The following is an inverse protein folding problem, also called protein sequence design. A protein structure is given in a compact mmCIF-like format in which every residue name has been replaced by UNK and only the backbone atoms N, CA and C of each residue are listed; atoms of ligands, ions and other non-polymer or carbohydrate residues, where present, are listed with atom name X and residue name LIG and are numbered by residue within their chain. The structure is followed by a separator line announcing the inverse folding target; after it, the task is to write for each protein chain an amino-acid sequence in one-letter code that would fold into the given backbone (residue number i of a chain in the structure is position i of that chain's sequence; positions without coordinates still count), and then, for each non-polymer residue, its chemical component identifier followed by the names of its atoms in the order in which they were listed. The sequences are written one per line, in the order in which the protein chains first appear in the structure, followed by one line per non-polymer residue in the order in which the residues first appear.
data_IF_669818523356
#
_entry.id   IF_669818523356
#
_cell.length_a   1.000
_cell.length_b   1.000
_cell.length_c   1.000
_cell.angle_alpha   90.00
_cell.angle_beta   90.00
_cell.angle_gamma   90.00
#
_symmetry.space_group_name_H-M   'P 1'
#
loop_
_entity.id
_entity.type
_entity.pdbx_description
1 polymer ?
#
# COMPACT_ATOMS: atom_id res chain seq x y z
N UNK A 1 -56.28 2.55 48.19
CA UNK A 1 -54.64 3.08 48.36
C UNK A 1 -54.01 1.91 47.46
N UNK A 2 -53.28 2.91 46.50
CA UNK A 2 -52.44 2.18 45.79
C UNK A 2 -50.96 1.36 46.28
N UNK A 3 -50.88 0.16 45.84
CA UNK A 3 -49.33 -0.62 46.55
C UNK A 3 -48.60 -0.03 44.82
N UNK A 4 -47.79 0.70 45.13
CA UNK A 4 -46.46 0.98 44.10
C UNK A 4 -45.54 -0.43 44.45
N UNK A 5 -45.92 -1.83 44.17
CA UNK A 5 -44.88 -2.94 43.92
C UNK A 5 -43.87 -1.97 42.89
N UNK A 6 -42.68 -1.84 43.53
CA UNK A 6 -41.03 -1.41 43.39
C UNK A 6 -40.79 -2.75 42.33
N UNK A 7 -40.41 -2.62 41.17
CA UNK A 7 -40.21 -3.72 40.40
C UNK A 7 -38.47 -4.02 40.41
N UNK A 8 -38.91 -5.09 41.32
CA UNK A 8 -37.20 -6.02 42.04
C UNK A 8 -36.98 -6.63 40.63
N UNK A 9 -35.65 -6.54 40.03
CA UNK A 9 -34.52 -7.22 39.78
C UNK A 9 -34.49 -7.69 40.17
N UNK A 10 -34.66 -9.44 39.64
CA UNK A 10 -34.28 -10.89 40.29
C UNK A 10 -32.58 -10.37 39.40
N UNK A 11 -31.69 -11.33 40.34
CA UNK A 11 -30.14 -11.46 40.31
C UNK A 11 -29.64 -12.42 39.13
N UNK A 12 -29.15 -12.86 38.89
CA UNK A 12 -29.03 -14.45 37.93
C UNK A 12 -28.75 -15.57 39.11
N UNK A 13 -28.32 -15.21 40.25
CA UNK A 13 -28.78 -15.99 41.33
C UNK A 13 -30.00 -16.42 41.50
N UNK A 14 -30.62 -15.91 41.79
CA UNK A 14 -32.17 -15.63 42.16
C UNK A 14 -33.02 -16.46 41.04
N UNK A 15 -32.55 -16.15 39.72
CA UNK A 15 -32.81 -17.23 38.62
C UNK A 15 -32.74 -18.31 38.59
N UNK A 16 -32.07 -18.61 38.71
CA UNK A 16 -31.65 -20.27 38.99
C UNK A 16 -32.24 -20.95 39.92
N UNK A 17 -32.07 -20.33 41.14
CA UNK A 17 -32.92 -20.88 42.32
C UNK A 17 -34.40 -20.84 41.75
N UNK A 18 -35.22 -20.01 41.51
CA UNK A 18 -36.47 -20.12 40.79
C UNK A 18 -36.68 -21.33 40.25
N UNK A 19 -35.67 -21.77 38.70
CA UNK A 19 -35.83 -22.63 38.46
C UNK A 19 -35.61 -24.13 38.72
N UNK A 20 -34.69 -24.25 39.79
CA UNK A 20 -33.97 -25.35 40.77
C UNK A 20 -35.44 -25.89 41.40
N UNK A 21 -35.82 -24.41 42.29
CA UNK A 21 -37.12 -24.92 43.07
C UNK A 21 -38.25 -24.83 42.44
N UNK A 22 -38.44 -24.47 41.09
CA UNK A 22 -39.96 -25.26 40.17
C UNK A 22 -39.92 -26.61 40.00
N UNK A 23 -38.35 -27.13 38.85
CA UNK A 23 -38.12 -28.30 39.44
C UNK A 23 -38.20 -29.28 40.36
N UNK A 24 -38.33 -28.90 41.86
CA UNK A 24 -38.65 -29.37 42.89
C UNK A 24 -40.24 -29.12 43.26
N UNK A 25 -40.90 -28.93 42.34
CA UNK A 25 -42.11 -28.81 42.59
C UNK A 25 -42.88 -27.85 43.35
N UNK A 26 -41.92 -26.83 43.78
CA UNK A 26 -42.70 -25.47 44.65
C UNK A 26 -43.70 -24.77 43.42
N UNK A 27 -44.56 -24.24 44.19
CA UNK A 27 -45.97 -23.43 43.81
C UNK A 27 -45.54 -22.01 43.12
N UNK A 28 -45.90 -21.78 41.59
CA UNK A 28 -45.91 -20.30 41.79
C UNK A 28 -45.81 -19.36 42.84
N UNK A 29 -46.64 -19.35 43.70
CA UNK A 29 -47.23 -18.30 44.74
C UNK A 29 -46.37 -18.53 45.82
N UNK A 30 -46.07 -19.64 46.09
CA UNK A 30 -44.55 -19.65 47.15
C UNK A 30 -43.21 -18.81 46.70
N UNK A 31 -42.69 -19.34 45.54
CA UNK A 31 -41.88 -18.75 44.69
C UNK A 31 -41.79 -16.82 44.75
N UNK A 32 -43.16 -16.29 44.27
CA UNK A 32 -43.77 -15.19 44.34
C UNK A 32 -43.19 -14.63 45.40
N UNK A 33 -43.60 -15.11 46.59
CA UNK A 33 -43.66 -14.82 48.24
C UNK A 33 -42.25 -14.85 48.40
N UNK A 34 -41.35 -15.80 48.43
CA UNK A 34 -39.75 -16.20 48.37
C UNK A 34 -39.14 -15.39 47.85
N UNK A 35 -38.94 -14.56 46.43
CA UNK A 35 -38.42 -13.67 46.05
C UNK A 35 -38.91 -12.15 45.92
N UNK A 36 -40.19 -11.87 46.65
CA UNK A 36 -40.89 -10.87 46.77
C UNK A 36 -41.35 -10.46 45.18
N UNK A 37 -41.95 -10.98 44.10
CA UNK A 37 -42.07 -10.51 42.96
C UNK A 37 -43.28 -11.17 42.61
N UNK A 38 -43.95 -10.41 41.55
CA UNK A 38 -45.46 -11.39 40.99
C UNK A 38 -45.72 -12.76 40.79
N UNK A 39 -46.41 -13.87 41.07
CA UNK A 39 -46.83 -15.06 40.39
C UNK A 39 -46.61 -14.43 38.93
N UNK A 40 -47.44 -13.30 38.12
CA UNK A 40 -46.83 -12.77 36.99
C UNK A 40 -45.44 -12.70 36.60
N UNK A 41 -44.88 -12.61 37.35
CA UNK A 41 -43.39 -12.14 36.88
C UNK A 41 -42.18 -13.33 36.74
N UNK A 42 -42.75 -14.51 38.02
CA UNK A 42 -41.94 -15.51 38.25
C UNK A 42 -42.72 -16.88 36.40
N UNK A 43 -44.33 -16.82 36.11
CA UNK A 43 -44.35 -17.33 35.38
C UNK A 43 -43.70 -16.60 33.91
N UNK A 44 -43.71 -15.42 33.76
CA UNK A 44 -43.20 -14.37 32.33
C UNK A 44 -41.59 -15.19 32.65
N UNK A 45 -40.92 -15.19 33.61
CA UNK A 45 -39.73 -15.32 33.62
C UNK A 45 -39.29 -16.88 33.20
N UNK A 46 -40.04 -18.05 33.89
CA UNK A 46 -40.20 -19.52 33.32
C UNK A 46 -40.73 -19.40 31.82
N UNK A 47 -41.40 -18.66 31.18
CA UNK A 47 -42.02 -18.90 29.98
C UNK A 47 -40.34 -18.38 28.83
N UNK A 48 -40.12 -17.43 29.18
CA UNK A 48 -38.97 -17.08 28.67
C UNK A 48 -37.64 -17.75 28.73
N UNK A 49 -37.04 -18.42 30.70
CA UNK A 49 -35.96 -19.65 29.81
C UNK A 49 -36.33 -20.59 29.12
N UNK A 50 -37.84 -21.31 29.68
CA UNK A 50 -38.28 -22.34 28.64
C UNK A 50 -37.80 -22.08 27.03
N UNK A 51 -38.25 -21.28 26.72
CA UNK A 51 -37.72 -20.37 25.19
C UNK A 51 -36.72 -20.02 24.72
N UNK A 52 -35.25 -19.58 25.77
CA UNK A 52 -34.24 -19.91 25.58
C UNK A 52 -33.43 -20.81 25.64
N UNK A 53 -33.97 -22.15 26.26
CA UNK A 53 -33.31 -23.28 25.94
C UNK A 53 -33.32 -24.02 24.92
N UNK A 54 -34.39 -23.25 23.91
CA UNK A 54 -34.38 -24.14 22.44
C UNK A 54 -34.38 -22.66 21.32
N UNK A 55 -33.90 -21.36 21.22
CA UNK A 55 -33.96 -20.54 20.62
C UNK A 55 -32.33 -19.65 21.14
N UNK A 56 -31.93 -18.86 20.20
CA UNK A 56 -30.81 -18.19 19.99
C UNK A 56 -31.81 -17.03 20.64
N UNK A 57 -31.39 -15.98 21.34
CA UNK A 57 -31.55 -14.74 22.00
C UNK A 57 -31.94 -13.97 20.59
N UNK A 58 -33.38 -13.63 20.15
CA UNK A 58 -34.01 -12.69 19.01
C UNK A 58 -32.85 -11.58 19.22
N UNK A 59 -32.23 -10.72 18.26
CA UNK A 59 -31.49 -9.28 18.42
C UNK A 59 -32.86 -8.63 18.74
N UNK A 60 -32.69 -7.58 19.69
CA UNK A 60 -33.72 -6.65 19.38
C UNK A 60 -33.49 -5.64 18.27
N UNK A 61 -34.52 -5.81 17.87
CA UNK A 61 -34.56 -4.67 16.27
C UNK A 61 -34.54 -3.07 17.04
N UNK A 62 -33.08 -3.05 16.52
CA UNK A 62 -33.12 -1.46 16.35
C UNK A 62 -33.42 -0.49 15.61
N UNK A 63 -33.05 0.41 16.01
CA UNK A 63 -33.87 2.14 15.07
C UNK A 63 -33.85 1.34 13.95
N UNK A 64 -35.31 1.44 13.38
CA UNK A 64 -35.32 0.97 11.86
C UNK A 64 -34.32 2.33 11.10
N UNK A 65 -33.66 1.40 9.90
CA UNK A 65 -32.80 2.27 9.21
C UNK A 65 -33.35 3.73 8.48
N UNK A 66 -32.67 4.83 8.07
CA UNK A 66 -33.29 5.79 7.08
C UNK A 66 -33.23 5.55 5.77
N UNK A 67 -32.10 4.63 5.31
CA UNK A 67 -31.95 4.45 3.97
C UNK A 67 -32.46 2.74 3.69
N UNK A 68 -33.04 2.64 2.82
CA UNK A 68 -33.54 1.15 2.07
C UNK A 68 -32.34 0.23 1.34
N UNK A 69 -33.41 -0.75 0.88
CA UNK A 69 -32.20 -1.41 0.29
C UNK A 69 -31.67 -0.62 -0.99
N UNK A 70 -32.79 -0.09 -1.83
CA UNK A 70 -32.46 0.34 -3.09
C UNK A 70 -31.37 1.71 -3.18
N UNK A 71 -32.17 2.62 -2.19
CA UNK A 71 -30.77 3.79 -1.36
C UNK A 71 -29.13 2.72 -1.54
N UNK A 72 -28.50 1.95 -0.49
CA UNK A 72 -27.70 1.69 -0.31
C UNK A 72 -27.23 0.74 -1.71
N UNK A 73 -28.08 0.27 -2.74
CA UNK A 73 -27.29 -0.27 -4.10
C UNK A 73 -26.90 0.80 -4.39
N UNK A 74 -27.97 2.04 -4.31
CA UNK A 74 -27.73 3.36 -5.65
C UNK A 74 -26.41 3.98 -5.31
N UNK A 75 -26.36 3.90 -3.81
CA UNK A 75 -24.89 4.41 -3.07
C UNK A 75 -23.61 3.43 -3.37
N UNK A 76 -23.69 2.30 -3.27
CA UNK A 76 -22.62 1.27 -4.08
C UNK A 76 -22.28 1.61 -5.32
N UNK A 77 -23.53 1.88 -5.88
CA UNK A 77 -23.40 1.73 -7.74
C UNK A 77 -22.96 3.22 -7.63
N UNK A 78 -23.25 4.21 -7.42
CA UNK A 78 -22.60 5.33 -7.75
C UNK A 78 -20.77 5.78 -7.53
N UNK A 79 -20.60 4.90 -6.18
CA UNK A 79 -19.37 5.03 -5.82
C UNK A 79 -18.53 4.28 -6.52
N UNK A 80 -19.01 3.35 -7.24
CA UNK A 80 -18.23 2.26 -7.86
C UNK A 80 -17.79 2.64 -9.69
N UNK A 81 -18.86 3.01 -9.43
CA UNK A 81 -18.71 3.86 -11.11
C UNK A 81 -17.56 5.27 -11.10
N UNK A 82 -17.91 5.91 -10.41
CA UNK A 82 -16.84 6.94 -9.86
C UNK A 82 -16.34 7.21 -8.76
N UNK A 83 -15.04 6.24 -8.42
CA UNK A 83 -14.39 5.96 -7.05
C UNK A 83 -14.00 7.26 -6.51
N UNK A 84 -13.71 8.19 -7.36
CA UNK A 84 -13.11 9.73 -7.10
C UNK A 84 -14.50 10.28 -6.20
N UNK A 85 -15.92 10.51 -6.14
CA UNK A 85 -16.96 11.09 -5.56
C UNK A 85 -16.92 10.81 -4.14
N UNK A 86 -16.63 12.21 -3.31
CA UNK A 86 -16.74 11.97 -1.69
C UNK A 86 -18.52 11.36 -1.57
N UNK A 87 -18.39 11.23 0.11
CA UNK A 87 -19.31 10.82 0.48
C UNK A 87 -20.92 12.32 0.31
N UNK A 88 -19.97 13.48 0.21
CA UNK A 88 -21.27 14.38 0.23
C UNK A 88 -21.85 14.68 -1.32
N UNK A 89 -20.65 14.15 -2.30
CA UNK A 89 -21.14 14.32 -3.21
C UNK A 89 -22.22 12.94 -3.88
N UNK A 90 -22.16 11.76 -3.53
CA UNK A 90 -22.86 10.65 -3.13
C UNK A 90 -24.39 10.86 -2.38
N UNK A 91 -23.93 11.35 -1.51
CA UNK A 91 -25.61 12.18 -1.09
C UNK A 91 -26.02 12.55 -2.04
N UNK A 92 -25.13 13.95 -2.46
CA UNK A 92 -25.89 14.83 -3.92
C UNK A 92 -27.07 13.53 -4.63
N UNK A 93 -25.88 13.46 -5.18
CA UNK A 93 -26.16 12.38 -6.58
C UNK A 93 -27.58 11.59 -6.45
N UNK A 94 -27.46 10.81 -5.61
CA UNK A 94 -28.19 9.45 -5.32
C UNK A 94 -29.72 9.79 -4.43
N UNK A 95 -29.38 11.42 -3.62
CA UNK A 95 -30.85 11.49 -2.79
C UNK A 95 -31.22 12.94 -3.16
N UNK A 96 -30.67 13.67 -4.74
CA UNK A 96 -31.19 14.61 -5.33
C UNK A 96 -32.95 14.87 -5.22
N UNK A 97 -33.31 14.29 -5.66
CA UNK A 97 -35.09 14.67 -5.22
C UNK A 97 -35.30 13.93 -4.33
N UNK A 98 -34.44 13.28 -3.01
CA UNK A 98 -35.12 12.61 -1.64
C UNK A 98 -35.99 13.61 -0.86
N UNK A 99 -36.98 13.68 -0.44
CA UNK A 99 -37.70 14.63 0.55
C UNK A 99 -37.16 15.08 1.46
N UNK A 100 -36.40 13.58 2.02
CA UNK A 100 -35.70 13.82 3.42
C UNK A 100 -34.44 12.94 3.10
N UNK A 101 -33.37 13.91 2.77
CA UNK A 101 -32.39 12.66 2.22
C UNK A 101 -31.13 12.38 3.64
N UNK A 102 -30.20 11.20 3.09
CA UNK A 102 -30.48 10.50 4.62
C UNK A 102 -28.69 11.69 4.71
N UNK A 103 -28.31 11.56 6.28
CA UNK A 103 -26.79 12.39 7.10
C UNK A 103 -25.71 12.22 5.75
N UNK A 104 -24.58 12.62 5.39
CA UNK A 104 -23.11 11.70 4.84
C UNK A 104 -22.88 11.24 5.84
N UNK A 105 -23.20 11.22 7.18
CA UNK A 105 -22.48 10.14 8.08
C UNK A 105 -23.27 8.39 7.75
N UNK A 106 -24.19 8.86 7.27
CA UNK A 106 -25.10 7.38 7.18
C UNK A 106 -24.75 6.95 5.72
N UNK A 107 -24.19 7.78 4.48
CA UNK A 107 -23.75 7.04 3.24
C UNK A 107 -22.52 6.65 3.64
N UNK A 108 -21.42 7.46 4.52
CA UNK A 108 -20.15 6.96 4.64
C UNK A 108 -20.19 5.39 5.38
N UNK A 109 -21.63 5.17 6.73
CA UNK A 109 -21.32 3.95 7.30
C UNK A 109 -21.91 2.96 6.37
N UNK A 110 -22.51 2.89 4.93
CA UNK A 110 -22.88 2.10 4.01
C UNK A 110 -21.60 1.79 3.55
N UNK A 111 -20.83 3.05 2.47
CA UNK A 111 -19.94 2.48 2.29
C UNK A 111 -19.26 1.51 2.81
N UNK A 112 -18.73 1.64 4.08
CA UNK A 112 -17.95 1.31 5.04
C UNK A 112 -18.18 -0.56 4.98
N UNK A 113 -19.65 -0.41 5.48
CA UNK A 113 -20.41 -1.58 5.75
C UNK A 113 -20.13 -2.39 4.52
N UNK A 114 -20.07 -2.15 3.52
CA UNK A 114 -19.61 -2.81 2.22
C UNK A 114 -17.79 -3.00 1.92
N UNK A 115 -17.17 -2.48 2.85
CA UNK A 115 -15.52 -2.45 2.76
C UNK A 115 -15.03 -1.53 1.31
N UNK A 116 -16.19 -0.60 1.53
CA UNK A 116 -15.69 0.51 0.47
C UNK A 116 -14.92 1.72 1.55
N UNK A 117 -13.68 1.89 1.95
CA UNK A 117 -13.47 2.75 2.93
C UNK A 117 -12.80 3.66 2.08
N UNK A 118 -13.04 5.33 2.33
CA UNK A 118 -11.81 5.88 1.78
C UNK A 118 -10.31 6.00 2.37
N UNK A 119 -9.37 6.08 1.39
CA UNK A 119 -8.07 5.70 0.48
C UNK A 119 -7.62 6.96 0.10
N UNK A 120 -6.37 7.58 0.05
CA UNK A 120 -5.62 8.06 -0.90
C UNK A 120 -5.33 7.36 -2.20
N UNK A 121 -5.40 8.13 -3.18
CA UNK A 121 -5.26 7.46 -4.56
C UNK A 121 -3.41 7.45 -4.13
N UNK A 122 -3.42 6.05 -5.10
CA UNK A 122 -1.71 6.29 -5.34
C UNK A 122 -1.38 7.37 -6.31
N UNK A 123 -0.20 7.97 -6.03
CA UNK A 123 0.31 8.98 -7.82
C UNK A 123 0.78 7.79 -8.06
N UNK A 124 0.40 7.90 -9.97
CA UNK A 124 1.34 6.84 -10.63
C UNK A 124 1.68 7.47 -11.95
N UNK A 125 2.79 7.46 -12.46
CA UNK A 125 2.75 8.00 -13.95
C UNK A 125 1.73 7.22 -15.31
N UNK A 126 0.74 8.69 -15.64
CA UNK A 126 0.06 7.82 -16.53
C UNK A 126 0.62 6.97 -18.05
N UNK A 127 -0.18 5.63 -18.29
CA UNK A 127 0.64 4.67 -18.97
C UNK A 127 -0.07 4.77 -20.29
N UNK A 128 0.14 5.48 -21.50
CA UNK A 128 -0.58 5.22 -22.52
C UNK A 128 -0.72 3.83 -23.01
N UNK A 129 -2.04 3.68 -24.06
CA UNK A 129 -2.32 2.32 -24.22
C UNK A 129 -1.11 1.55 -25.19
N UNK A 130 -0.44 2.41 -25.71
CA UNK A 130 0.87 1.96 -26.78
C UNK A 130 1.55 1.01 -25.64
N UNK A 131 2.03 1.96 -24.65
CA UNK A 131 3.28 1.38 -23.99
C UNK A 131 3.07 0.44 -22.74
N UNK A 132 1.53 0.30 -22.27
CA UNK A 132 0.70 -0.81 -21.96
C UNK A 132 0.80 -1.76 -22.95
N UNK A 133 0.41 -1.89 -23.76
CA UNK A 133 0.79 -3.11 -25.04
C UNK A 133 1.97 -3.85 -24.83
N UNK A 134 3.13 -2.69 -25.22
CA UNK A 134 4.91 -2.54 -25.23
C UNK A 134 5.12 -3.35 -24.00
N UNK A 135 4.36 -3.19 -22.77
CA UNK A 135 5.08 -3.73 -21.38
C UNK A 135 4.21 -4.79 -21.44
N UNK A 136 3.11 -5.46 -21.63
CA UNK A 136 2.60 -6.76 -22.05
C UNK A 136 3.22 -7.64 -22.81
N UNK A 137 3.58 -7.23 -23.99
CA UNK A 137 4.13 -7.80 -25.31
C UNK A 137 5.46 -8.19 -24.47
N UNK A 138 6.50 -7.46 -23.88
CA UNK A 138 7.73 -7.69 -23.00
C UNK A 138 7.66 -8.57 -22.19
N UNK A 139 6.73 -8.42 -20.90
CA UNK A 139 6.37 -9.27 -20.14
C UNK A 139 6.05 -10.95 -20.60
N UNK A 140 5.35 -11.23 -21.29
CA UNK A 140 4.96 -12.34 -21.87
C UNK A 140 6.34 -13.37 -22.66
N UNK A 141 7.29 -12.54 -23.49
CA UNK A 141 8.50 -12.85 -24.26
C UNK A 141 9.52 -13.59 -23.16
N UNK A 142 9.21 -12.88 -21.86
CA UNK A 142 10.19 -12.80 -20.60
C UNK A 142 9.40 -13.45 -19.45
N UNK A 143 8.13 -14.18 -19.38
CA UNK A 143 7.57 -14.96 -18.28
C UNK A 143 8.20 -16.39 -18.24
N UNK A 144 8.57 -16.89 -19.04
CA UNK A 144 9.58 -18.61 -19.12
C UNK A 144 11.06 -18.14 -18.55
N UNK A 145 11.57 -16.75 -18.36
CA UNK A 145 13.21 -16.65 -18.20
C UNK A 145 13.09 -17.70 -17.38
N UNK A 146 14.64 -17.90 -17.00
CA UNK A 146 15.19 -18.89 -15.64
C UNK A 146 15.29 -17.67 -14.75
N UNK A 147 15.90 -18.54 -13.70
CA UNK A 147 16.95 -17.65 -12.76
C UNK A 147 18.45 -17.41 -13.47
N UNK A 148 18.81 -18.29 -14.58
CA UNK A 148 20.04 -18.28 -15.16
C UNK A 148 20.04 -16.94 -16.33
N UNK A 149 19.03 -16.68 -17.28
CA UNK A 149 18.64 -16.14 -18.02
C UNK A 149 18.55 -14.34 -17.75
N UNK A 150 18.02 -14.34 -16.30
CA UNK A 150 18.39 -13.08 -15.97
C UNK A 150 19.76 -12.81 -14.82
N UNK A 151 20.30 -13.45 -14.74
CA UNK A 151 21.98 -13.34 -14.04
C UNK A 151 22.58 -12.86 -15.48
N UNK A 152 22.26 -12.70 -16.55
CA UNK A 152 22.96 -12.59 -17.58
C UNK A 152 22.98 -11.06 -18.08
N UNK A 153 21.98 -10.47 -16.89
CA UNK A 153 21.33 -9.22 -17.39
C UNK A 153 22.38 -8.06 -16.63
N UNK A 154 22.71 -6.96 -16.92
CA UNK A 154 23.38 -6.07 -16.33
C UNK A 154 21.81 -5.19 -16.08
N UNK A 155 21.55 -4.85 -14.81
CA UNK A 155 20.63 -3.89 -14.57
C UNK A 155 21.05 -2.94 -14.48
N UNK A 156 20.75 -1.50 -14.92
CA UNK A 156 21.31 -0.07 -14.46
C UNK A 156 20.04 0.95 -14.31
N UNK A 157 20.40 1.90 -13.74
CA UNK A 157 19.27 3.18 -13.33
C UNK A 157 20.20 4.14 -13.05
N UNK A 158 19.76 5.27 -13.29
CA UNK A 158 20.32 6.22 -11.89
C UNK A 158 19.43 6.69 -11.13
N UNK A 159 19.94 7.17 -9.99
CA UNK A 159 18.84 7.65 -8.68
C UNK A 159 19.44 9.25 -8.32
N UNK A 160 18.67 9.86 -7.85
CA UNK A 160 18.79 11.13 -7.03
C UNK A 160 18.63 10.81 -5.67
N UNK A 161 19.57 10.94 -4.81
CA UNK A 161 19.78 10.90 -3.06
C UNK A 161 19.86 12.25 -2.36
N UNK A 162 18.75 12.86 -1.83
CA UNK A 162 18.79 14.24 -1.22
C UNK A 162 20.03 14.12 -0.03
N UNK A 163 20.47 15.25 0.18
CA UNK A 163 20.94 15.50 1.38
C UNK A 163 20.48 15.71 2.66
N UNK A 164 19.72 16.25 2.40
CA UNK A 164 18.76 16.71 3.40
C UNK A 164 17.22 16.69 3.76
N UNK A 165 16.59 15.88 3.93
CA UNK A 165 15.19 15.28 3.93
C UNK A 165 15.20 14.08 3.35
N UNK A 166 13.85 13.29 3.93
CA UNK A 166 12.86 12.48 2.99
C UNK A 166 11.76 13.02 2.52
N UNK A 167 11.41 12.59 1.07
CA UNK A 167 10.60 12.60 0.23
C UNK A 167 9.31 12.31 0.79
N UNK A 168 9.83 11.33 1.94
CA UNK A 168 7.82 11.19 3.13
C UNK A 168 7.51 11.90 4.05
N UNK A 169 5.93 12.29 4.56
CA UNK A 169 5.52 12.99 5.43
C UNK A 169 6.01 12.57 6.89
N UNK A 170 6.83 13.54 7.46
CA UNK A 170 6.91 13.15 9.07
C UNK A 170 5.97 13.51 9.74
N UNK A 171 5.65 12.92 10.37
CA UNK A 171 4.58 13.39 11.64
C UNK A 171 4.99 13.68 12.77
N UNK A 172 4.40 15.02 13.66
CA UNK A 172 5.11 15.48 14.20
C UNK A 172 4.33 15.85 15.82
N UNK A 173 4.06 15.01 16.59
CA UNK A 173 3.36 15.25 17.86
C UNK A 173 3.54 17.27 18.14
N UNK A 174 2.44 17.58 18.53
CA UNK A 174 2.75 18.90 18.95
C UNK A 174 1.15 19.89 19.84
N UNK A 175 1.91 20.52 20.81
CA UNK A 175 0.31 20.81 21.73
C UNK A 175 -0.59 21.78 20.55
N UNK A 176 -2.02 21.92 20.45
CA UNK A 176 -2.42 23.46 19.99
C UNK A 176 -2.14 24.35 20.12
N UNK A 177 -1.69 24.99 18.79
CA UNK A 177 -1.04 26.82 19.14
C UNK A 177 0.14 26.74 18.80
N UNK A 178 1.15 25.61 19.25
CA UNK A 178 2.38 25.48 18.96
C UNK A 178 2.85 25.15 17.35
N UNK A 179 2.42 25.35 16.34
CA UNK A 179 3.15 25.04 14.98
C UNK A 179 3.72 25.82 14.41
N UNK A 180 4.09 27.18 15.02
CA UNK A 180 5.56 27.49 14.85
C UNK A 180 6.96 27.69 15.44
N UNK A 181 6.27 26.75 16.05
CA UNK A 181 7.80 26.86 17.47
C UNK A 181 8.79 26.44 17.11
N UNK A 182 9.75 26.37 17.21
CA UNK A 182 11.36 25.92 15.94
C UNK A 182 11.47 24.35 16.67
N UNK A 183 11.06 24.08 17.67
CA UNK A 183 11.24 22.67 18.31
C UNK A 183 9.94 21.81 17.53
N UNK A 184 8.70 22.07 17.11
CA UNK A 184 8.07 21.30 16.02
C UNK A 184 7.86 21.76 14.75
N UNK A 185 8.76 22.56 14.11
CA UNK A 185 9.19 22.90 13.22
C UNK A 185 10.04 21.63 12.32
N UNK A 186 10.09 21.51 11.25
CA UNK A 186 11.17 20.94 10.34
C UNK A 186 11.77 22.05 9.52
N UNK A 187 12.95 21.96 9.96
CA UNK A 187 13.94 22.73 9.27
C UNK A 187 14.07 22.32 7.46
N UNK A 188 13.06 23.47 6.65
CA UNK A 188 13.36 23.53 5.09
C UNK A 188 14.56 24.48 4.64
N UNK A 189 15.49 23.83 3.61
CA UNK A 189 16.09 24.93 3.06
C UNK A 189 15.30 25.43 1.83
N UNK A 190 15.08 27.13 1.79
CA UNK A 190 14.44 27.62 0.85
C UNK A 190 15.12 27.17 -0.92
N UNK A 191 16.64 26.49 -1.02
CA UNK A 191 17.12 25.95 -2.10
C UNK A 191 17.78 25.14 -1.95
N UNK A 192 17.33 24.06 -2.95
CA UNK A 192 17.56 22.54 -2.87
C UNK A 192 18.89 22.09 -1.77
N UNK A 193 18.61 21.05 -0.69
CA UNK A 193 19.57 20.80 -0.29
C UNK A 193 20.40 20.01 -0.14
N UNK A 194 21.28 20.09 -1.92
CA UNK A 194 21.90 19.44 -2.30
C UNK A 194 21.12 17.90 -2.42
N UNK A 195 21.80 17.30 -3.47
CA UNK A 195 21.60 15.82 -3.99
C UNK A 195 22.54 15.03 -4.37
N UNK A 196 22.55 13.98 -4.52
CA UNK A 196 23.75 13.54 -5.48
C UNK A 196 23.35 12.31 -5.85
N UNK A 197 23.68 12.80 -7.38
CA UNK A 197 22.89 11.97 -8.21
C UNK A 197 24.00 10.92 -8.84
N UNK A 198 23.58 9.36 -9.04
CA UNK A 198 24.29 8.35 -9.19
C UNK A 198 24.17 7.79 -10.28
N UNK A 199 24.60 6.75 -10.73
CA UNK A 199 24.58 5.58 -12.01
C UNK A 199 24.96 4.08 -11.08
N UNK A 200 23.93 3.56 -11.49
CA UNK A 200 24.47 2.38 -10.48
C UNK A 200 23.89 1.24 -11.22
N UNK A 201 24.62 -0.12 -11.45
CA UNK A 201 24.65 -1.41 -12.15
C UNK A 201 24.49 -2.22 -11.44
N UNK A 202 24.20 -3.38 -11.43
CA UNK A 202 24.05 -4.76 -10.57
C UNK A 202 23.45 -6.10 -11.24
N UNK A 203 23.78 -7.13 -11.38
CA UNK A 203 23.70 -8.23 -12.12
C UNK A 203 23.24 -9.68 -11.44
N UNK A 204 23.60 -11.12 -11.86
CA UNK A 204 23.30 -12.15 -11.24
C UNK A 204 24.66 -12.52 -10.38
N UNK A 205 25.62 -11.69 -10.66
CA UNK A 205 26.93 -11.85 -10.06
C UNK A 205 26.97 -11.26 -8.71
N UNK A 206 26.29 -9.88 -8.49
CA UNK A 206 26.29 -9.80 -7.08
C UNK A 206 26.46 -7.74 -7.58
N UNK A 207 26.40 -6.93 -6.79
CA UNK A 207 26.72 -5.57 -6.69
C UNK A 207 27.47 -5.05 -7.93
N UNK A 208 26.95 -4.25 -8.74
CA UNK A 208 28.26 -4.17 -9.72
C UNK A 208 28.90 -2.40 -9.23
N UNK A 209 29.10 -1.73 -10.23
CA UNK A 209 29.91 -0.04 -10.45
C UNK A 209 28.81 0.55 -9.45
N UNK A 210 29.15 1.80 -8.53
CA UNK A 210 27.76 3.04 -8.13
C UNK A 210 29.09 4.08 -8.57
N UNK A 211 28.32 4.93 -9.67
CA UNK A 211 29.36 5.84 -9.92
C UNK A 211 28.63 7.35 -9.96
N UNK A 212 29.08 8.28 -9.27
CA UNK A 212 28.88 9.55 -8.98
C UNK A 212 28.35 9.95 -10.25
N UNK A 213 27.31 11.14 -10.66
CA UNK A 213 27.21 11.72 -11.70
C UNK A 213 27.45 13.37 -11.36
N UNK A 214 28.17 13.91 -11.83
CA UNK A 214 28.15 15.73 -11.28
C UNK A 214 27.68 16.43 -12.34
N UNK A 215 26.49 16.99 -11.77
CA UNK A 215 25.73 18.28 -12.31
C UNK A 215 24.50 16.97 -13.30
N UNK A 216 24.18 17.46 -14.44
CA UNK A 216 23.08 17.46 -15.54
C UNK A 216 23.90 16.10 -16.27
N UNK A 217 23.52 15.22 -16.40
CA UNK A 217 24.04 13.83 -16.83
C UNK A 217 23.46 14.20 -18.56
N UNK A 218 24.21 14.52 -19.51
CA UNK A 218 23.99 14.57 -21.17
C UNK A 218 23.92 12.97 -21.94
N UNK A 219 23.97 13.09 -22.89
CA UNK A 219 24.55 11.55 -23.59
C UNK A 219 26.10 11.90 -23.90
N UNK A 220 26.93 12.90 -23.54
CA UNK A 220 28.23 12.83 -23.18
C UNK A 220 28.87 12.12 -21.92
N UNK A 221 28.30 12.86 -21.26
CA UNK A 221 28.33 12.44 -19.72
C UNK A 221 28.37 10.58 -19.08
N UNK A 222 26.73 10.44 -20.01
CA UNK A 222 26.34 8.90 -20.37
C UNK A 222 27.25 7.97 -21.26
N UNK A 223 27.77 8.19 -22.07
CA UNK A 223 28.56 7.49 -22.41
C UNK A 223 30.62 7.37 -22.22
N UNK A 224 30.62 8.01 -21.42
CA UNK A 224 31.67 8.14 -20.59
C UNK A 224 31.64 7.07 -19.77
N UNK A 225 30.35 7.06 -18.86
CA UNK A 225 30.06 5.95 -17.79
C UNK A 225 29.82 4.77 -18.63
N UNK A 226 29.24 4.78 -19.69
CA UNK A 226 29.06 3.48 -20.22
C UNK A 226 30.53 2.94 -20.67
N UNK A 227 30.97 3.59 -20.53
CA UNK A 227 32.36 3.24 -21.46
C UNK A 227 33.56 2.78 -20.25
N UNK A 228 33.63 3.87 -19.28
CA UNK A 228 34.50 3.53 -17.92
C UNK A 228 33.69 2.85 -16.86
N UNK A 229 32.44 2.42 -17.04
CA UNK A 229 32.26 1.63 -15.93
C UNK A 229 31.37 0.39 -16.28
N UNK A 230 30.58 0.71 -17.25
CA UNK A 230 29.53 -0.29 -17.59
C UNK A 230 30.33 -1.17 -18.56
N UNK A 231 31.06 -0.99 -19.63
CA UNK A 231 31.28 -1.52 -20.29
C UNK A 231 32.43 -2.32 -20.17
N UNK A 232 33.47 -1.89 -19.16
CA UNK A 232 34.49 -2.98 -18.23
C UNK A 232 33.67 -4.37 -17.13
N UNK A 233 32.59 -3.47 -16.39
CA UNK A 233 31.99 -4.77 -15.57
C UNK A 233 30.83 -5.74 -16.81
N UNK A 234 30.73 -5.06 -17.64
CA UNK A 234 29.65 -6.42 -18.55
C UNK A 234 30.26 -7.36 -19.45
N UNK A 235 31.67 -6.92 -19.66
CA UNK A 235 32.75 -7.79 -20.41
C UNK A 235 32.92 -8.74 -19.16
N UNK A 236 33.05 -8.54 -17.70
CA UNK A 236 33.81 -9.43 -16.60
C UNK A 236 32.42 -10.25 -16.68
N UNK A 237 31.73 -9.69 -16.63
CA UNK A 237 30.37 -11.28 -16.99
C UNK A 237 30.44 -11.93 -17.68
N UNK A 238 31.09 -11.71 -18.98
CA UNK A 238 31.28 -12.89 -19.70
C UNK A 238 30.77 -12.79 -21.19
N UNK A 239 30.57 -13.81 -22.06
CA UNK A 239 29.93 -13.73 -22.97
C UNK A 239 28.23 -13.70 -23.11
N UNK A 240 27.54 -13.45 -23.74
CA UNK A 240 26.15 -13.62 -23.64
C UNK A 240 25.68 -12.22 -22.67
N UNK A 241 25.97 -12.15 -22.05
CA UNK A 241 25.75 -10.81 -21.32
C UNK A 241 25.12 -9.53 -21.46
N UNK A 242 23.92 -9.14 -21.38
CA UNK A 242 22.93 -8.26 -21.83
C UNK A 242 22.95 -6.82 -21.00
N UNK A 243 23.34 -6.03 -21.57
CA UNK A 243 23.07 -4.72 -21.16
C UNK A 243 21.32 -4.28 -21.03
N UNK A 244 20.77 -4.01 -19.74
CA UNK A 244 19.35 -3.29 -19.79
C UNK A 244 19.63 -1.94 -19.30
N UNK A 245 19.09 -1.12 -19.72
CA UNK A 245 18.45 0.82 -19.91
C UNK A 245 17.32 0.99 -20.25
N UNK A 246 17.24 2.43 -19.64
CA UNK A 246 15.59 2.61 -20.18
C UNK A 246 15.23 3.33 -21.40
N UNK A 247 14.33 3.76 -21.60
CA UNK A 247 14.34 4.26 -22.78
C UNK A 247 14.33 6.23 -22.65
N UNK A 248 15.04 6.60 -21.80
CA UNK A 248 15.40 8.27 -21.47
C UNK A 248 15.99 8.79 -23.21
N UNK A 249 15.96 9.85 -23.46
CA UNK A 249 16.11 10.15 -24.67
C UNK A 249 17.55 10.47 -24.83
N UNK A 250 18.34 10.23 -23.75
CA UNK A 250 19.96 10.65 -24.07
C UNK A 250 20.77 9.13 -24.21
N UNK A 251 19.68 7.87 -23.60
CA UNK A 251 19.83 6.64 -23.22
C UNK A 251 19.98 5.95 -25.14
N UNK A 252 18.65 6.56 -25.77
CA UNK A 252 18.13 6.40 -26.46
C UNK A 252 18.87 7.14 -28.35
N UNK A 253 19.23 8.25 -27.69
CA UNK A 253 19.90 8.89 -28.69
C UNK A 253 21.36 8.40 -30.27
N UNK A 254 21.37 8.50 -31.08
CA UNK A 254 21.63 7.99 -32.20
C UNK A 254 23.30 7.87 -31.81
N UNK A 255 24.04 8.75 -31.44
CA UNK A 255 25.31 8.66 -30.58
C UNK A 255 25.21 8.02 -29.55
N UNK A 256 24.79 7.58 -28.65
CA UNK A 256 24.40 6.33 -28.29
C UNK A 256 24.41 5.03 -28.77
N UNK A 257 22.80 4.93 -29.66
CA UNK A 257 22.81 3.75 -30.24
C UNK A 257 24.34 3.17 -31.29
N UNK A 258 25.50 4.10 -31.78
CA UNK A 258 26.17 3.40 -32.79
C UNK A 258 27.33 3.32 -31.62
N UNK A 259 27.66 4.00 -30.35
CA UNK A 259 28.56 3.70 -29.38
C UNK A 259 28.42 1.87 -28.76
N UNK A 260 26.84 1.54 -28.63
CA UNK A 260 26.74 0.12 -28.36
C UNK A 260 26.96 -0.56 -29.56
N UNK A 261 26.69 -0.19 -30.94
CA UNK A 261 26.96 -1.08 -32.08
C UNK A 261 28.91 -1.54 -31.85
N UNK A 262 29.79 -0.02 -32.08
CA UNK A 262 30.78 -0.02 -32.15
C UNK A 262 31.37 -0.84 -30.99
N UNK A 263 30.82 -1.13 -30.07
CA UNK A 263 31.66 -2.13 -29.01
C UNK A 263 31.02 -3.18 -28.96
N UNK A 264 30.09 -3.91 -29.59
CA UNK A 264 29.14 -4.87 -30.02
C UNK A 264 28.15 -5.55 -28.80
N UNK A 265 27.93 -4.43 -28.00
CA UNK A 265 27.19 -4.55 -26.40
C UNK A 265 25.57 -5.13 -27.19
N UNK A 266 25.25 -6.05 -26.51
CA UNK A 266 23.83 -6.50 -26.28
C UNK A 266 23.04 -5.91 -25.53
N UNK A 267 22.13 -4.80 -26.23
CA UNK A 267 20.98 -4.04 -25.69
C UNK A 267 19.79 -4.42 -25.22
N UNK A 268 19.31 -5.07 -24.00
CA UNK A 268 18.07 -4.88 -23.84
C UNK A 268 16.93 -4.24 -24.58
N UNK A 269 15.96 -4.74 -25.12
CA UNK A 269 14.45 -4.29 -25.50
C UNK A 269 13.66 -4.34 -24.18
N UNK A 270 13.57 -2.72 -24.17
CA UNK A 270 12.93 -2.27 -23.11
C UNK A 270 11.71 -1.89 -23.00
N UNK A 271 10.59 -1.67 -22.11
CA UNK A 271 9.18 -1.31 -22.34
C UNK A 271 8.76 0.29 -21.93
N UNK A 272 8.86 1.54 -22.33
CA UNK A 272 8.62 2.35 -21.53
C UNK A 272 7.74 2.51 -20.18
N UNK A 273 8.13 3.39 -19.46
CA UNK A 273 7.58 3.79 -18.64
C UNK A 273 7.38 2.47 -17.40
N UNK A 274 8.46 1.77 -17.06
CA UNK A 274 8.48 0.34 -16.31
C UNK A 274 9.14 0.39 -15.42
N UNK A 275 9.45 1.19 -14.58
CA UNK A 275 9.86 1.44 -13.61
C UNK A 275 9.82 0.06 -12.22
N UNK A 276 9.32 -0.94 -12.72
CA UNK A 276 8.16 -1.43 -12.10
C UNK A 276 8.31 -2.79 -11.89
N UNK A 277 9.66 -3.37 -13.44
CA UNK A 277 9.92 -4.13 -14.27
C UNK A 277 11.47 -3.93 -14.01
N UNK A 278 12.05 -3.01 -13.60
CA UNK A 278 13.68 -2.93 -13.18
C UNK A 278 13.69 -2.98 -11.29
N UNK A 279 14.37 -4.39 -11.59
CA UNK A 279 14.45 -4.78 -9.79
C UNK A 279 15.70 -3.34 -9.33
N UNK A 280 16.45 -2.87 -10.14
CA UNK A 280 17.36 -1.98 -9.52
C UNK A 280 16.46 -0.66 -8.72
N UNK A 281 15.55 -0.79 -8.91
CA UNK A 281 14.63 0.33 -8.29
C UNK A 281 14.52 0.10 -6.91
N UNK A 282 14.56 -1.18 -6.29
CA UNK A 282 14.38 -1.87 -5.01
C UNK A 282 15.79 -1.94 -4.73
N UNK A 283 17.01 -1.72 -5.68
CA UNK A 283 17.59 -1.55 -4.78
C UNK A 283 18.43 -0.20 -4.01
N UNK A 284 17.77 1.08 -4.79
CA UNK A 284 17.54 2.61 -4.92
C UNK A 284 17.04 2.63 -2.79
N UNK A 285 16.34 1.61 -2.79
CA UNK A 285 15.25 1.66 -1.73
C UNK A 285 15.67 1.09 -0.99
N UNK A 286 16.34 0.03 -1.09
CA UNK A 286 17.20 -0.61 0.12
C UNK A 286 18.64 0.12 0.60
N UNK A 287 19.02 0.94 -0.39
CA UNK A 287 20.50 1.79 -0.24
C UNK A 287 19.85 3.15 0.50
N UNK A 288 18.31 3.51 0.34
CA UNK A 288 18.27 4.79 1.11
C UNK A 288 17.93 4.72 2.52
N UNK A 289 16.90 3.08 2.21
CA UNK A 289 16.96 2.29 3.91
C UNK A 289 18.37 2.32 4.68
N UNK A 290 19.43 1.95 4.14
CA UNK A 290 20.28 1.45 4.86
C UNK A 290 21.37 3.24 5.25
N UNK A 291 20.67 4.13 4.55
CA UNK A 291 21.81 4.84 4.64
C UNK A 291 20.52 6.20 5.55
N UNK A 292 19.46 6.31 5.62
CA UNK A 292 18.55 6.73 6.13
C UNK A 292 18.73 7.64 7.94
N UNK A 293 19.92 6.56 8.69
CA UNK A 293 20.12 7.47 9.34
C UNK A 293 21.48 7.79 9.56
N UNK A 294 21.69 8.10 8.06
CA UNK A 294 23.56 8.61 7.95
C UNK A 294 23.10 10.08 7.44
N UNK A 295 23.37 11.37 8.38
CA UNK A 295 23.72 12.38 8.10
C UNK A 295 25.11 12.87 7.13
N UNK A 296 24.83 13.78 6.03
CA UNK A 296 26.26 13.86 5.12
C UNK A 296 25.90 15.89 5.01
N UNK A 297 27.09 16.34 5.20
CA UNK A 297 27.02 17.40 4.87
C UNK A 297 27.15 18.62 3.58
N UNK A 298 27.66 17.46 2.56
CA UNK A 298 28.00 17.41 1.34
C UNK A 298 27.65 16.57 0.23
N UNK A 299 28.14 16.66 -1.38
CA UNK A 299 27.54 16.19 -2.01
C UNK A 299 28.77 14.76 -2.29
N UNK A 300 29.67 14.80 -1.59
CA UNK A 300 31.11 14.16 -1.55
C UNK A 300 30.94 12.77 -0.39
N UNK A 301 30.39 13.67 0.71
CA UNK A 301 30.27 12.82 1.88
C UNK A 301 29.36 11.75 1.47
N UNK A 302 27.87 11.81 1.04
CA UNK A 302 26.47 11.54 0.99
C UNK A 302 27.07 10.48 -0.27
N UNK A 303 28.19 10.62 -1.31
CA UNK A 303 28.31 9.79 -1.98
C UNK A 303 29.25 8.38 -1.52
N UNK A 304 30.36 8.88 -0.47
CA UNK A 304 31.55 7.72 0.61
C UNK A 304 30.25 7.07 1.34
N UNK A 305 29.00 7.92 1.69
CA UNK A 305 28.12 6.51 2.38
C UNK A 305 27.50 5.84 1.85
N UNK A 306 26.91 6.40 0.03
CA UNK A 306 26.27 5.63 -0.75
C UNK A 306 26.99 4.49 -1.02
N UNK A 307 27.95 4.67 -1.43
CA UNK A 307 29.04 3.35 -1.75
C UNK A 307 29.60 2.76 -1.04
N UNK A 308 29.56 2.85 0.12
CA UNK A 308 30.07 2.21 1.43
C UNK A 308 29.11 1.21 1.89
N UNK A 309 27.63 1.42 1.94
CA UNK A 309 26.18 0.98 1.64
C UNK A 309 26.17 0.12 1.00
N UNK A 310 26.45 0.60 -0.57
CA UNK A 310 26.17 -0.17 -2.26
C UNK A 310 27.07 -1.50 -1.61
N UNK A 311 28.28 -0.94 -1.74
CA UNK A 311 29.06 -2.55 -1.26
C UNK A 311 28.92 -3.73 -0.31
N UNK A 312 28.13 -2.78 0.69
CA UNK A 312 27.82 -3.88 1.70
C UNK A 312 26.33 -4.79 1.50
N UNK A 313 25.66 -4.34 -0.09
CA UNK A 313 24.12 -5.13 0.16
C UNK A 313 24.86 -6.57 -0.47
N UNK A 314 24.26 -7.89 0.61
CA UNK A 314 24.48 -9.12 0.48
C UNK A 314 23.92 -9.90 -1.22
N UNK A 315 24.46 -10.79 -1.59
CA UNK A 315 24.16 -11.45 -2.20
C UNK A 315 22.48 -12.20 -2.33
N UNK A 316 21.64 -12.31 -0.90
CA UNK A 316 20.89 -12.83 -0.86
C UNK A 316 19.61 -11.50 -1.23
N UNK A 317 19.93 -10.56 -0.97
CA UNK A 317 19.02 -9.44 -1.70
C UNK A 317 19.09 -9.42 -3.00
N UNK A 318 20.21 -9.42 -4.25
CA UNK A 318 19.99 -9.93 -5.81
C UNK A 318 19.38 -10.86 -5.56
N UNK A 319 19.86 -12.10 -5.09
CA UNK A 319 19.00 -13.06 -5.23
C UNK A 319 17.38 -13.43 -4.93
N UNK A 320 16.91 -12.30 -4.19
CA UNK A 320 15.39 -11.83 -4.06
C UNK A 320 14.78 -11.24 -4.57
N UNK A 321 15.71 -10.18 -5.47
CA UNK A 321 15.01 -9.27 -6.51
C UNK A 321 15.32 -9.95 -7.68
N UNK A 322 16.41 -11.19 -8.30
CA UNK A 322 16.01 -11.99 -9.52
C UNK A 322 15.17 -13.11 -9.30
N UNK A 323 14.81 -13.40 -8.35
CA UNK A 323 13.48 -14.44 -8.19
C UNK A 323 12.42 -13.90 -8.06
N UNK A 324 12.61 -12.55 -8.23
CA UNK A 324 10.92 -11.84 -8.20
C UNK A 324 10.66 -11.66 -9.76
N UNK A 325 11.82 -11.51 -10.77
CA UNK A 325 11.49 -11.41 -11.92
C UNK A 325 10.42 -11.88 -12.79
N UNK A 326 9.89 -13.06 -12.39
CA UNK A 326 8.83 -13.99 -13.22
C UNK A 326 7.29 -13.45 -12.57
N UNK A 327 7.22 -13.14 -11.12
CA UNK A 327 5.88 -12.58 -10.57
C UNK A 327 6.23 -10.82 -11.25
N UNK A 328 6.82 -10.12 -10.95
CA UNK A 328 7.03 -8.67 -11.93
C UNK A 328 6.04 -8.98 -13.19
N UNK A 329 6.86 -9.63 -14.24
CA UNK A 329 6.27 -9.74 -15.69
C UNK A 329 4.97 -10.73 -15.21
N UNK A 330 4.69 -11.20 -14.48
CA UNK A 330 3.02 -12.04 -14.40
C UNK A 330 1.86 -10.91 -13.89
N UNK A 331 2.42 -9.64 -12.88
CA UNK A 331 1.91 -8.71 -12.55
C UNK A 331 1.47 -7.63 -13.44
N UNK A 332 2.57 -7.48 -14.35
CA UNK A 332 2.11 -6.22 -15.89
C UNK A 332 1.36 -7.21 -16.92
N UNK A 333 1.14 -8.55 -16.35
CA UNK A 333 0.21 -9.42 -17.63
C UNK A 333 -1.69 -9.03 -16.77
N UNK A 334 -1.14 -9.38 -15.34
CA UNK A 334 -2.33 -9.05 -14.77
C UNK A 334 -2.96 -7.72 -14.68
N UNK A 335 -2.16 -6.79 -14.49
CA UNK A 335 -2.48 -5.15 -14.60
C UNK A 335 -2.58 -5.07 -16.14
N UNK A 336 -2.81 -5.83 -17.14
CA UNK A 336 -2.68 -5.04 -18.41
C UNK A 336 -2.07 -4.10 -19.18
N UNK A 337 -0.46 -4.13 -18.06
CA UNK A 337 0.26 -3.51 -18.29
C UNK A 337 -0.02 -2.23 -17.75
N UNK A 338 -0.87 -1.92 -16.75
CA UNK A 338 -1.09 -0.77 -15.96
C UNK A 338 0.36 -1.05 -14.56
N UNK A 339 0.33 0.03 -14.27
CA UNK A 339 1.29 -0.09 -12.80
C UNK A 339 1.37 -1.19 -11.99
N UNK A 340 1.98 -1.82 -11.51
CA UNK A 340 2.10 -2.74 -10.74
C UNK A 340 2.69 -2.51 -9.41
N UNK A 341 2.53 -3.23 -8.30
CA UNK A 341 2.98 -2.71 -7.03
C UNK A 341 4.70 -2.93 -6.80
N UNK A 342 5.41 -3.56 -7.76
CA UNK A 342 5.98 -3.37 -7.67
C UNK A 342 7.06 -1.79 -8.21
#
# INVERSE_FOLDING_TARGET
MGRTSEKKNLTDNDKRAIVVSRQNGLTMMTLAGMFGVTKAGISQFLKRQKAQDGSIKSQRTGRPRVTDRDDDRNILKTSRTNPRLTAPAIRREVFLNSPSPPSVSTVKRRLNAAGIMGRRPVKKPLISEKNRAARVKWAKEHLNWTRQDWNKILWSDESKFLLFGSDGIQWVRRPIGSRYHPKYQLPTVKHGGGSCMVWGAFSGSGIGPLHRVNGIMDKHVYKDILQNQMLPHLRAMGRGSVYQQDNDPKHTSLFVKDWFKSRRVNVMGWPSQSPDLNPIEHLWEELERRCANKRAKNCNEKFAQLLSEWNQIPMSTIDTLLNSMQRRCQAVIDARGFATKY
#
